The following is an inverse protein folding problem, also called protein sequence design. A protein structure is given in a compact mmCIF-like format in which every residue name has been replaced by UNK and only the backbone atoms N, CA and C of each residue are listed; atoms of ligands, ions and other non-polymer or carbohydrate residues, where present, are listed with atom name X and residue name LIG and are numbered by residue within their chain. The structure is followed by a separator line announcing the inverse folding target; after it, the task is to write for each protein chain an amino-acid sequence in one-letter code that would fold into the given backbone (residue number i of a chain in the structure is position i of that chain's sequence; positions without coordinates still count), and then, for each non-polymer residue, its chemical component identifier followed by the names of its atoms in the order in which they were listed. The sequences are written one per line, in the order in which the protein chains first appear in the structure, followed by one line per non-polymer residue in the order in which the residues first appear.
data_IF_036970804654
#
_entry.id   IF_036970804654
#
_cell.length_a   1.000
_cell.length_b   1.000
_cell.length_c   1.000
_cell.angle_alpha   90.00
_cell.angle_beta   90.00
_cell.angle_gamma   90.00
#
_symmetry.space_group_name_H-M   'P 1'
#
loop_
_entity.id
_entity.type
_entity.pdbx_description
1 polymer ?
#
# COMPACT_ATOMS: atom_id res chain seq x y z
N UNK A 1 -32.82 -0.64 -40.41
CA UNK A 1 -32.42 -1.85 -38.95
C UNK A 1 -31.32 -1.48 -38.22
N UNK A 2 -32.43 -1.45 -36.65
CA UNK A 2 -31.27 -1.31 -36.03
C UNK A 2 -30.00 -2.29 -35.85
N UNK A 3 -29.04 -1.50 -35.62
CA UNK A 3 -27.84 -2.36 -34.79
C UNK A 3 -26.71 -2.78 -33.49
N UNK A 4 -26.11 -2.91 -33.04
CA UNK A 4 -25.37 -3.26 -31.88
C UNK A 4 -23.63 -2.59 -32.07
N UNK A 5 -23.63 -2.03 -30.55
CA UNK A 5 -22.55 -1.22 -30.25
C UNK A 5 -21.77 -2.41 -30.32
N UNK A 6 -20.35 -2.09 -31.04
CA UNK A 6 -19.59 -3.28 -31.13
C UNK A 6 -19.01 -3.78 -29.74
N UNK A 7 -18.55 -3.17 -28.60
CA UNK A 7 -17.90 -3.43 -27.51
C UNK A 7 -19.21 -4.11 -26.70
N UNK A 8 -20.30 -2.93 -26.27
CA UNK A 8 -21.05 -3.47 -24.98
C UNK A 8 -22.48 -4.06 -25.24
N UNK A 9 -22.82 -4.08 -27.29
CA UNK A 9 -23.52 -4.83 -27.42
C UNK A 9 -24.82 -4.06 -27.32
N UNK A 10 -25.39 -2.20 -27.10
CA UNK A 10 -26.49 -1.77 -26.99
C UNK A 10 -26.94 -1.70 -28.15
N UNK A 11 -27.97 -2.02 -28.11
CA UNK A 11 -28.87 -1.39 -29.12
C UNK A 11 -29.29 0.18 -30.06
N UNK A 12 -28.68 -0.28 -31.07
CA UNK A 12 -28.68 1.47 -31.66
C UNK A 12 -30.09 1.63 -32.43
N UNK A 13 -31.01 1.94 -31.78
CA UNK A 13 -32.27 2.31 -32.79
C UNK A 13 -32.26 2.86 -33.95
N UNK A 14 -32.99 2.60 -35.64
CA UNK A 14 -32.86 3.02 -36.87
C UNK A 14 -34.03 3.69 -36.80
N UNK A 15 -34.74 4.68 -37.45
CA UNK A 15 -35.31 5.33 -37.80
C UNK A 15 -36.64 4.57 -38.69
N UNK A 16 -35.99 3.09 -39.31
CA UNK A 16 -37.31 2.62 -39.90
C UNK A 16 -37.62 1.77 -38.44
N UNK A 17 -36.88 1.62 -37.61
CA UNK A 17 -37.89 0.58 -36.71
C UNK A 17 -39.03 0.90 -35.80
N UNK A 18 -39.68 -0.21 -35.89
CA UNK A 18 -40.78 -0.08 -34.88
C UNK A 18 -40.50 1.07 -33.40
N UNK A 19 -41.58 2.00 -33.10
CA UNK A 19 -41.61 2.83 -31.81
C UNK A 19 -41.43 1.58 -30.75
N UNK A 20 -42.63 0.83 -30.76
CA UNK A 20 -42.59 0.12 -29.48
C UNK A 20 -41.08 -0.69 -29.56
N UNK A 21 -40.44 -1.91 -30.64
CA UNK A 21 -39.26 -2.26 -30.29
C UNK A 21 -38.08 -1.05 -29.83
N UNK A 22 -38.27 -0.04 -30.52
CA UNK A 22 -36.64 0.69 -29.63
C UNK A 22 -37.22 1.40 -28.54
N UNK A 23 -38.69 1.45 -27.85
CA UNK A 23 -38.33 2.17 -26.79
C UNK A 23 -37.56 0.41 -25.63
N UNK A 24 -38.42 -0.75 -26.01
CA UNK A 24 -37.67 -1.98 -25.30
C UNK A 24 -36.18 -1.57 -25.88
N UNK A 25 -35.80 -1.86 -26.85
CA UNK A 25 -34.38 -2.30 -26.82
C UNK A 25 -33.39 -0.95 -26.52
N UNK A 26 -34.24 0.24 -26.30
CA UNK A 26 -33.42 1.34 -24.98
C UNK A 26 -33.45 1.25 -23.72
N UNK A 27 -35.03 0.54 -23.42
CA UNK A 27 -34.77 -0.16 -21.90
C UNK A 27 -34.24 -0.88 -21.90
N UNK A 28 -33.52 -2.08 -22.37
CA UNK A 28 -32.85 -2.95 -22.19
C UNK A 28 -30.98 -2.50 -22.50
N UNK A 29 -31.09 -1.47 -23.14
CA UNK A 29 -29.34 -0.88 -22.96
C UNK A 29 -29.29 -0.02 -21.04
N UNK A 30 -30.51 0.67 -20.81
CA UNK A 30 -30.27 1.10 -19.63
C UNK A 30 -29.94 -0.07 -18.70
N UNK A 31 -30.77 -1.33 -18.31
CA UNK A 31 -30.54 -2.33 -17.70
C UNK A 31 -29.24 -2.96 -17.46
N UNK A 32 -28.61 -2.90 -19.16
CA UNK A 32 -26.85 -2.98 -19.14
C UNK A 32 -26.31 -2.28 -18.78
N UNK A 33 -26.37 -1.36 -18.51
CA UNK A 33 -25.47 0.16 -17.72
C UNK A 33 -25.81 -0.29 -16.40
N UNK A 34 -27.22 -0.22 -15.97
CA UNK A 34 -26.69 -0.08 -14.45
C UNK A 34 -26.17 -1.62 -13.67
N UNK A 35 -26.08 -2.84 -14.53
CA UNK A 35 -25.05 -3.79 -14.25
C UNK A 35 -24.41 -3.59 -14.53
N UNK A 36 -23.51 -2.60 -15.13
CA UNK A 36 -22.21 -2.72 -15.33
C UNK A 36 -21.31 -2.33 -13.99
N UNK A 37 -22.41 -1.26 -13.18
CA UNK A 37 -21.25 -1.17 -11.50
C UNK A 37 -22.07 -1.52 -10.10
N UNK A 38 -22.58 -2.69 -10.18
CA UNK A 38 -23.47 -3.03 -9.06
C UNK A 38 -22.69 -2.39 -7.59
N UNK A 39 -23.35 -2.43 -6.94
CA UNK A 39 -22.78 -1.90 -5.17
C UNK A 39 -21.67 -3.11 -5.16
N UNK A 40 -20.94 -2.49 -3.94
CA UNK A 40 -18.89 -2.95 -4.43
C UNK A 40 -18.21 -3.00 -5.04
N UNK A 41 -18.94 -2.05 -6.61
CA UNK A 41 -17.74 -1.26 -7.57
C UNK A 41 -17.02 -0.61 -7.08
N UNK A 42 -15.50 -1.09 -7.03
CA UNK A 42 -14.37 0.03 -7.20
C UNK A 42 -14.15 1.20 -8.53
N UNK A 43 -14.30 2.28 -8.80
CA UNK A 43 -13.97 3.21 -9.34
C UNK A 43 -12.69 4.01 -9.48
N UNK A 44 -11.63 3.82 -10.08
CA UNK A 44 -10.64 4.66 -10.47
C UNK A 44 -10.36 5.78 -11.17
N UNK A 45 -9.58 6.84 -11.09
CA UNK A 45 -9.89 8.20 -11.58
C UNK A 45 -8.52 8.41 -10.99
N UNK A 46 -7.34 9.18 -12.49
CA UNK A 46 -6.86 10.63 -11.80
C UNK A 46 -7.29 12.16 -11.57
N UNK A 47 -9.39 11.97 -11.62
CA UNK A 47 -9.92 13.17 -11.43
C UNK A 47 -10.41 12.77 -10.12
N UNK A 48 -11.27 14.43 -9.58
CA UNK A 48 -11.64 13.94 -8.32
C UNK A 48 -13.42 14.07 -8.25
N UNK A 49 -13.73 13.78 -9.75
CA UNK A 49 -15.21 13.97 -9.86
C UNK A 49 -15.58 12.59 -9.14
N UNK A 50 -16.60 12.44 -8.55
CA UNK A 50 -17.79 12.22 -7.96
C UNK A 50 -18.27 11.64 -8.96
N UNK A 51 -17.97 9.96 -8.74
CA UNK A 51 -19.22 9.06 -9.92
C UNK A 51 -20.41 9.06 -10.08
N UNK A 52 -20.84 9.42 -8.34
CA UNK A 52 -22.51 9.30 -8.81
C UNK A 52 -22.93 10.80 -9.78
N UNK A 53 -22.10 11.64 -10.20
CA UNK A 53 -22.62 12.64 -11.17
C UNK A 53 -22.68 12.07 -12.63
N UNK A 54 -21.97 10.77 -13.25
CA UNK A 54 -22.15 10.47 -14.38
C UNK A 54 -22.39 8.69 -13.85
N UNK A 55 -22.46 8.44 -13.12
CA UNK A 55 -23.12 6.66 -13.39
C UNK A 55 -23.77 6.31 -12.06
N UNK A 56 -24.52 7.85 -11.62
CA UNK A 56 -25.82 7.86 -10.74
C UNK A 56 -25.30 6.85 -9.39
N UNK A 57 -25.96 6.31 -8.60
CA UNK A 57 -26.10 5.66 -7.16
C UNK A 57 -25.35 6.57 -6.00
N UNK A 58 -24.71 5.75 -4.93
CA UNK A 58 -23.91 6.55 -3.46
C UNK A 58 -22.48 5.53 -3.55
N UNK A 59 -21.49 6.61 -3.51
CA UNK A 59 -20.45 6.48 -3.95
C UNK A 59 -19.73 6.77 -2.38
N UNK A 60 -18.63 6.14 -1.75
CA UNK A 60 -18.11 6.61 -0.84
C UNK A 60 -16.08 6.50 -1.55
N UNK A 61 -15.53 7.40 -0.71
CA UNK A 61 -14.37 7.60 -1.00
C UNK A 61 -13.72 6.66 -0.08
N UNK A 62 -12.13 6.17 -0.83
CA UNK A 62 -11.32 4.94 -0.73
C UNK A 62 -9.89 5.99 -0.41
N UNK A 63 -9.35 6.15 1.00
CA UNK A 63 -8.62 7.22 0.97
C UNK A 63 -7.32 6.57 1.42
N UNK A 64 -5.84 6.66 1.35
CA UNK A 64 -4.81 6.24 2.37
C UNK A 64 -4.48 4.90 2.12
N UNK A 65 -5.27 4.26 1.45
CA UNK A 65 -5.14 2.53 1.36
C UNK A 65 -5.08 2.47 -0.12
N UNK A 66 -3.73 1.02 -0.58
CA UNK A 66 -4.07 0.71 -1.87
C UNK A 66 -4.67 -0.64 -1.69
N UNK A 67 -5.30 -0.77 -3.03
CA UNK A 67 -6.02 -2.33 -2.80
C UNK A 67 -5.29 -3.51 -2.67
N UNK A 68 -5.87 -4.44 -1.46
CA UNK A 68 -5.21 -5.31 -1.96
C UNK A 68 -6.52 -6.55 -1.72
N UNK A 69 -6.54 -7.82 -2.35
CA UNK A 69 -7.15 -8.91 -2.83
C UNK A 69 -7.39 -9.51 -1.47
N UNK A 70 -8.96 -9.64 -0.74
CA UNK A 70 -9.09 -10.29 -0.06
C UNK A 70 -8.77 -11.30 0.38
N UNK A 71 -8.83 -11.85 1.42
CA UNK A 71 -8.11 -12.97 1.90
C UNK A 71 -8.59 -13.68 3.42
N UNK A 72 -8.40 -14.91 4.27
CA UNK A 72 -9.18 -15.07 5.33
C UNK A 72 -8.24 -14.02 6.28
N UNK A 73 -7.31 -13.60 6.35
CA UNK A 73 -6.30 -12.87 6.93
C UNK A 73 -6.89 -11.37 6.63
N UNK A 74 -7.37 -11.30 5.23
CA UNK A 74 -7.55 -9.78 5.06
C UNK A 74 -9.02 -9.60 4.25
N UNK A 75 -9.90 -9.82 4.91
CA UNK A 75 -11.54 -9.67 4.94
C UNK A 75 -11.97 -8.20 3.88
N UNK A 76 -13.24 -8.54 3.37
CA UNK A 76 -13.24 -7.55 2.36
C UNK A 76 -13.81 -6.10 3.50
N UNK A 77 -13.13 -5.30 3.15
CA UNK A 77 -13.12 -3.69 3.77
C UNK A 77 -12.36 -3.48 4.96
N UNK A 78 -11.49 -4.40 5.31
CA UNK A 78 -10.34 -4.14 6.03
C UNK A 78 -9.22 -3.64 6.04
N UNK A 79 -8.32 -2.57 6.57
CA UNK A 79 -7.52 -1.41 6.35
C UNK A 79 -5.92 -2.00 7.04
N UNK A 80 -5.05 -1.40 6.85
CA UNK A 80 -3.88 -1.60 7.14
C UNK A 80 -2.62 -1.37 6.27
N UNK A 81 -1.43 -1.68 7.30
CA UNK A 81 -0.08 -0.97 6.66
C UNK A 81 0.56 0.31 7.18
N UNK A 82 1.56 1.06 7.00
CA UNK A 82 2.36 1.48 8.05
C UNK A 82 3.11 2.53 6.87
N UNK A 83 3.22 4.18 6.51
CA UNK A 83 3.60 4.66 5.78
C UNK A 83 5.25 4.75 6.03
N UNK A 84 5.48 4.48 7.63
CA UNK A 84 6.89 4.64 8.19
C UNK A 84 6.53 3.68 9.05
N UNK A 85 8.03 3.32 9.19
CA UNK A 85 8.28 1.96 10.36
C UNK A 85 9.47 2.60 10.76
N UNK A 86 9.45 1.80 12.24
CA UNK A 86 10.79 1.85 13.23
C UNK A 86 10.96 0.85 13.79
N UNK A 87 12.13 0.06 13.60
CA UNK A 87 12.67 -0.97 13.83
C UNK A 87 12.62 -1.12 15.31
N UNK A 88 11.91 -2.46 15.70
CA UNK A 88 12.18 -2.71 17.04
C UNK A 88 13.36 -3.71 17.13
N UNK A 89 13.55 -3.97 18.53
CA UNK A 89 14.55 -4.72 18.88
C UNK A 89 14.19 -6.29 18.75
N UNK A 90 13.06 -6.80 18.49
CA UNK A 90 13.05 -8.01 17.44
C UNK A 90 13.10 -8.41 16.13
N UNK A 91 13.16 -7.26 15.76
CA UNK A 91 13.26 -7.12 14.34
C UNK A 91 15.29 -6.89 13.81
N UNK A 92 15.91 -6.77 15.08
CA UNK A 92 17.41 -6.86 14.62
C UNK A 92 17.72 -8.16 14.34
N UNK A 93 18.21 -8.29 13.45
CA UNK A 93 18.98 -9.78 12.98
C UNK A 93 20.44 -10.37 14.65
N UNK A 94 20.82 -11.14 14.52
CA UNK A 94 21.76 -11.85 15.26
C UNK A 94 23.24 -10.84 14.71
N UNK A 95 23.64 -10.24 15.45
CA UNK A 95 25.38 -9.68 14.99
C UNK A 95 25.70 -9.62 16.49
N UNK A 96 27.08 -9.66 16.23
CA UNK A 96 28.70 -9.16 17.12
C UNK A 96 29.08 -8.13 16.83
N UNK A 97 29.71 -7.76 17.91
CA UNK A 97 30.59 -6.54 18.23
C UNK A 97 31.98 -7.62 18.43
N UNK A 98 33.06 -6.91 17.88
CA UNK A 98 34.60 -7.47 17.82
C UNK A 98 35.42 -5.96 18.57
N UNK A 99 36.14 -6.16 19.47
CA UNK A 99 36.73 -5.11 20.34
C UNK A 99 37.99 -6.22 20.59
N UNK A 100 39.06 -5.49 19.75
CA UNK A 100 40.42 -5.62 20.14
C UNK A 100 40.87 -4.43 20.47
N UNK A 101 41.85 -5.20 21.53
CA UNK A 101 42.96 -4.04 22.41
C UNK A 101 44.43 -5.15 22.74
N UNK A 102 45.07 -4.44 22.21
CA UNK A 102 46.60 -5.05 22.23
C UNK A 102 46.94 -4.92 24.13
N UNK A 103 46.84 -6.34 24.34
CA UNK A 103 47.30 -6.74 25.72
C UNK A 103 48.47 -7.62 25.75
N UNK A 104 49.96 -7.10 26.86
CA UNK A 104 51.20 -7.50 26.51
C UNK A 104 51.96 -6.18 27.11
N UNK A 105 53.30 -6.78 27.83
CA UNK A 105 54.14 -5.53 28.12
C UNK A 105 55.63 -5.59 26.90
N UNK A 106 55.20 -4.61 26.36
CA UNK A 106 56.14 -4.45 25.10
C UNK A 106 56.81 -3.40 25.70
N UNK A 107 57.81 -3.05 25.93
CA UNK A 107 58.71 -2.41 26.34
C UNK A 107 59.31 -1.22 24.92
N UNK A 108 58.69 0.06 24.74
CA UNK A 108 58.69 0.44 23.66
C UNK A 108 58.37 1.78 24.14
N UNK A 109 58.99 2.60 23.92
CA UNK A 109 58.68 4.19 24.14
C UNK A 109 57.54 4.61 22.99
N UNK A 110 56.37 4.51 23.54
CA UNK A 110 55.25 4.89 22.72
C UNK A 110 54.05 5.45 23.45
N UNK A 111 53.58 6.26 23.72
CA UNK A 111 51.79 6.40 23.98
C UNK A 111 50.99 5.65 23.12
N UNK A 112 50.90 4.79 23.82
CA UNK A 112 49.93 3.24 23.02
C UNK A 112 49.19 3.22 24.30
N UNK A 113 47.50 3.50 24.26
CA UNK A 113 46.21 3.16 24.89
C UNK A 113 46.52 1.79 25.31
N UNK A 114 46.28 1.04 25.78
CA UNK A 114 46.74 -0.29 26.68
C UNK A 114 45.72 -0.27 28.20
N UNK A 115 45.18 -1.01 28.21
CA UNK A 115 44.30 -1.03 28.91
C UNK A 115 44.57 -2.28 30.30
N UNK A 116 45.62 -0.90 31.50
CA UNK A 116 45.75 -1.43 32.47
C UNK A 116 45.05 -1.90 33.38
N UNK A 117 45.09 -3.43 34.07
CA UNK A 117 44.63 -3.35 35.80
C UNK A 117 45.60 -3.52 36.26
N UNK A 118 45.58 -2.98 37.92
CA UNK A 118 46.37 -3.13 38.63
C UNK A 118 46.58 -4.49 39.61
N UNK A 119 45.86 -5.64 38.72
CA UNK A 119 45.91 -6.61 39.73
C UNK A 119 44.97 -7.83 38.46
N UNK A 120 44.56 -8.84 39.22
CA UNK A 120 43.84 -10.27 38.70
C UNK A 120 42.45 -10.40 38.24
N UNK A 121 42.11 -8.60 37.37
CA UNK A 121 40.67 -8.80 37.57
C UNK A 121 40.60 -9.01 35.41
N UNK A 122 40.27 -10.22 35.35
CA UNK A 122 40.27 -11.02 33.74
C UNK A 122 38.80 -11.02 33.59
N UNK A 123 37.68 -9.38 33.80
CA UNK A 123 37.05 -9.66 32.82
C UNK A 123 36.85 -7.75 32.83
N UNK A 124 37.20 -7.31 31.88
CA UNK A 124 37.28 -6.02 31.25
C UNK A 124 36.16 -6.35 30.04
N UNK A 125 34.93 -5.57 30.37
CA UNK A 125 33.77 -5.33 29.17
C UNK A 125 33.94 -3.98 28.58
N UNK A 126 34.34 -4.10 27.14
CA UNK A 126 34.16 -2.67 26.43
C UNK A 126 32.80 -2.38 25.91
N UNK A 127 32.30 -1.23 26.45
CA UNK A 127 30.49 -0.68 25.92
C UNK A 127 31.31 -0.28 24.53
N UNK A 128 30.18 -0.56 23.59
CA UNK A 128 30.22 0.70 22.30
C UNK A 128 29.24 1.15 22.71
N UNK A 129 29.71 2.21 22.57
CA UNK A 129 28.14 3.16 22.74
C UNK A 129 27.25 2.71 21.75
N UNK A 130 25.81 3.22 21.50
CA UNK A 130 24.63 3.06 20.47
C UNK A 130 25.39 4.38 19.55
N UNK A 131 24.89 3.64 18.34
CA UNK A 131 25.00 4.72 17.14
C UNK A 131 23.75 4.40 15.86
N UNK A 132 23.35 5.38 15.63
CA UNK A 132 21.90 5.71 14.98
C UNK A 132 21.02 6.23 15.99
N UNK A 133 19.98 6.76 15.57
CA UNK A 133 18.87 7.61 16.07
C UNK A 133 17.72 7.12 16.08
N UNK A 134 17.08 5.65 15.88
CA UNK A 134 15.83 4.75 15.76
C UNK A 134 15.00 5.86 14.54
N UNK A 135 15.33 6.45 14.18
CA UNK A 135 14.20 7.01 13.69
C UNK A 135 13.34 6.33 12.63
N UNK A 136 11.73 6.82 12.34
CA UNK A 136 10.91 5.90 11.30
C UNK A 136 11.77 5.89 9.82
N UNK A 137 11.74 5.07 8.79
CA UNK A 137 12.08 4.99 7.55
C UNK A 137 10.74 4.81 6.85
N UNK A 138 10.86 5.83 5.62
CA UNK A 138 9.59 4.75 4.39
C UNK A 138 9.49 3.78 4.58
N UNK A 139 8.27 3.39 4.24
CA UNK A 139 8.21 2.29 4.07
C UNK A 139 6.73 1.84 2.94
N UNK A 140 6.81 2.99 1.82
CA UNK A 140 6.00 3.19 0.79
C UNK A 140 6.97 2.95 -0.34
N UNK A 141 6.67 1.85 -0.67
CA UNK A 141 7.00 1.82 -2.47
C UNK A 141 6.49 2.80 -3.22
N UNK A 142 7.84 3.36 -4.51
CA UNK A 142 6.89 3.90 -5.28
C UNK A 142 5.84 3.98 -6.12
N UNK A 143 4.31 5.16 -5.81
CA UNK A 143 3.10 5.21 -6.07
C UNK A 143 2.76 6.36 -6.84
N UNK A 144 2.01 6.01 -7.35
CA UNK A 144 1.07 7.11 -8.24
C UNK A 144 -0.43 6.93 -7.52
N UNK A 145 -1.20 7.96 -6.71
CA UNK A 145 -1.89 8.16 -6.35
C UNK A 145 -3.27 8.74 -7.11
N UNK A 146 -3.91 8.23 -6.88
CA UNK A 146 -5.31 8.15 -7.94
C UNK A 146 -6.74 8.07 -7.12
N UNK A 147 -7.75 8.83 -7.06
CA UNK A 147 -8.69 9.11 -6.91
C UNK A 147 -9.81 7.92 -6.68
N UNK A 148 -10.18 7.15 -5.77
CA UNK A 148 -10.56 5.46 -5.58
C UNK A 148 -12.46 5.81 -4.82
N UNK A 149 -13.14 5.20 -5.34
CA UNK A 149 -14.38 4.92 -5.25
C UNK A 149 -15.23 3.56 -5.15
N UNK A 150 -15.80 3.15 -3.95
CA UNK A 150 -16.65 2.16 -3.80
C UNK A 150 -18.83 2.78 -3.92
N UNK A 151 -18.55 1.91 -4.73
CA UNK A 151 -20.86 1.75 -4.87
C UNK A 151 -21.20 1.32 -3.45
N UNK A 152 -21.65 2.03 -2.75
CA UNK A 152 -22.31 1.89 -1.51
C UNK A 152 -23.75 1.73 -1.22
N UNK A 153 -24.22 2.24 -2.57
CA UNK A 153 -25.70 1.92 -3.02
C UNK A 153 -26.28 2.06 -4.59
#
# INVERSE_FOLDING_TARGET
MSSKTKNMGLTKPDVTDEIQQSIKDIAKNFDLLDAMWPVGSIYQSTKPTDPSTFLGGTWSPINGVFLLAQSQKHPVGSTGGEEEHTLTVAEMPSHNHDTSMLYGNTWGSGNQWTAYSSGDVTNYRFRVDATGGNQPHNNMPPFRSVFMWERTA
#
